data_IF_969110214388
#
_entry.id   IF_969110214388
#
_cell.length_a   1.000
_cell.length_b   1.000
_cell.length_c   1.000
_cell.angle_alpha   90.00
_cell.angle_beta   90.00
_cell.angle_gamma   90.00
#
_symmetry.space_group_name_H-M   'P 1'
#
loop_
_entity.id
_entity.type
_entity.pdbx_description
1 polymer ?
#
# COMPACT_ATOMS: atom_id res chain seq x y z
N UNK A 1 -18.00 24.99 42.14
CA UNK A 1 -17.92 24.48 40.36
C UNK A 1 -16.93 23.89 39.91
N UNK A 2 -17.46 22.40 39.80
CA UNK A 2 -15.99 21.70 39.39
C UNK A 2 -15.91 22.03 37.36
N UNK A 3 -14.91 22.04 37.21
CA UNK A 3 -14.52 22.21 35.79
C UNK A 3 -14.60 20.92 35.05
N UNK A 4 -15.40 20.58 34.16
CA UNK A 4 -15.33 19.65 33.31
C UNK A 4 -13.82 19.51 32.84
N UNK A 5 -12.93 18.52 32.82
CA UNK A 5 -11.86 18.74 32.20
C UNK A 5 -12.17 17.57 31.32
N UNK A 6 -12.14 18.40 29.82
CA UNK A 6 -12.67 17.71 28.29
C UNK A 6 -11.34 17.24 27.93
N UNK A 7 -11.75 15.44 28.00
CA UNK A 7 -10.66 15.16 27.44
C UNK A 7 -10.52 14.99 26.02
N UNK A 8 -9.47 15.23 25.68
CA UNK A 8 -9.37 15.75 24.16
C UNK A 8 -9.66 14.08 23.38
N UNK A 9 -10.41 13.64 23.23
CA UNK A 9 -10.27 12.60 22.08
C UNK A 9 -9.47 12.82 21.01
N UNK A 10 -8.47 11.25 21.55
CA UNK A 10 -7.50 10.90 20.48
C UNK A 10 -7.72 11.85 19.68
N UNK A 11 -6.97 12.48 19.06
CA UNK A 11 -6.84 13.12 16.96
C UNK A 11 -6.98 11.61 16.58
N UNK A 12 -7.80 11.18 15.61
CA UNK A 12 -8.14 10.40 14.98
C UNK A 12 -6.82 10.07 13.84
N UNK A 13 -5.65 9.60 14.28
CA UNK A 13 -4.74 9.28 13.48
C UNK A 13 -5.71 8.57 12.42
N UNK A 14 -5.07 9.34 11.27
CA UNK A 14 -5.68 9.27 9.88
C UNK A 14 -4.56 8.03 9.49
N UNK A 15 -5.16 6.70 9.89
CA UNK A 15 -3.82 5.18 9.29
C UNK A 15 -4.51 5.57 7.96
N UNK A 16 -3.39 5.53 7.28
CA UNK A 16 -3.91 5.06 5.45
C UNK A 16 -3.07 4.02 5.45
N UNK A 17 -3.46 2.67 4.71
CA UNK A 17 -2.78 1.45 4.83
C UNK A 17 -2.04 1.24 3.15
N UNK A 18 -0.88 1.25 3.13
CA UNK A 18 -0.64 0.67 1.79
C UNK A 18 -0.22 -0.58 1.54
N UNK A 19 -0.84 -1.57 0.75
CA UNK A 19 -0.49 -3.08 0.36
C UNK A 19 0.45 -3.27 -0.96
N UNK A 20 1.32 -3.96 -1.17
CA UNK A 20 2.11 -4.19 -1.93
C UNK A 20 2.66 -5.59 -2.62
N UNK A 21 1.53 -6.57 -3.62
CA UNK A 21 1.96 -7.69 -3.78
C UNK A 21 2.01 -7.89 -5.26
N UNK A 22 2.32 -9.47 -5.82
CA UNK A 22 2.25 -10.17 -6.63
C UNK A 22 1.28 -11.00 -6.91
N UNK A 23 0.96 -12.01 -7.77
CA UNK A 23 0.26 -13.22 -8.25
C UNK A 23 0.22 -13.97 -7.03
N UNK A 24 1.47 -13.99 -6.34
CA UNK A 24 1.78 -15.00 -5.45
C UNK A 24 1.22 -14.82 -4.41
N UNK A 25 1.35 -13.26 -3.66
CA UNK A 25 0.66 -12.90 -2.49
C UNK A 25 -1.14 -12.80 -2.65
N UNK A 26 -1.51 -12.91 -3.21
CA UNK A 26 -2.91 -12.83 -3.43
C UNK A 26 -3.76 -13.20 -2.32
N UNK A 27 -3.55 -14.53 -1.42
CA UNK A 27 -4.10 -15.13 -0.59
C UNK A 27 -3.95 -14.01 0.93
N UNK A 28 -2.68 -13.70 1.09
CA UNK A 28 -2.90 -13.10 2.18
C UNK A 28 -2.51 -11.71 2.14
N UNK A 29 -2.61 -11.11 0.54
CA UNK A 29 -3.26 -9.76 1.04
C UNK A 29 -4.66 -9.98 1.29
N UNK A 30 -5.68 -10.98 0.71
CA UNK A 30 -7.13 -10.73 1.14
C UNK A 30 -6.79 -10.98 2.45
N UNK A 31 -6.13 -12.25 2.96
CA UNK A 31 -6.67 -12.16 4.87
C UNK A 31 -6.25 -10.68 5.53
N UNK A 32 -4.95 -9.95 5.19
CA UNK A 32 -5.11 -8.62 5.32
C UNK A 32 -5.97 -7.93 5.52
N UNK A 33 -6.60 -7.77 4.07
CA UNK A 33 -7.43 -6.81 3.63
C UNK A 33 -8.97 -7.42 4.60
N UNK A 34 -8.89 -8.22 4.50
CA UNK A 34 -10.60 -8.77 5.60
C UNK A 34 -10.35 -8.59 7.45
N UNK A 35 -9.12 -8.33 8.10
CA UNK A 35 -8.64 -8.10 8.64
C UNK A 35 -8.85 -6.13 9.80
N UNK A 36 -9.12 -5.42 8.40
CA UNK A 36 -9.18 -4.01 8.04
C UNK A 36 -10.21 -3.74 8.50
N UNK A 37 -10.31 -2.36 9.56
CA UNK A 37 -11.51 -2.11 9.96
C UNK A 37 -12.34 -0.84 8.64
N UNK A 38 -13.29 -1.17 8.31
CA UNK A 38 -14.53 -0.75 7.12
C UNK A 38 -14.21 0.60 6.90
N UNK A 39 -13.75 1.16 8.42
CA UNK A 39 -13.33 3.10 7.63
C UNK A 39 -12.01 3.23 7.04
N UNK A 40 -11.00 2.12 7.50
CA UNK A 40 -9.38 2.35 6.44
C UNK A 40 -9.83 2.46 5.21
N UNK A 41 -8.57 3.78 5.09
CA UNK A 41 -8.57 4.13 3.62
C UNK A 41 -6.73 4.14 3.02
N UNK A 42 -6.95 3.64 1.71
CA UNK A 42 -5.65 2.76 1.42
C UNK A 42 -5.81 2.67 -0.15
N UNK A 43 -4.66 2.14 -0.63
CA UNK A 43 -4.28 1.05 -1.88
C UNK A 43 -4.19 0.31 -1.99
N UNK A 44 -3.97 -0.71 -2.72
CA UNK A 44 -3.63 -1.94 -2.74
C UNK A 44 -3.21 -2.03 -4.52
N UNK A 45 -1.21 -2.24 -4.44
CA UNK A 45 -0.79 -2.57 -5.87
C UNK A 45 -0.66 -3.84 -5.81
N UNK A 46 -1.08 -4.56 -7.17
CA UNK A 46 -1.22 -5.77 -7.76
C UNK A 46 -0.40 -5.97 -8.99
N UNK A 47 0.69 -6.75 -8.63
CA UNK A 47 1.60 -6.94 -10.06
C UNK A 47 1.20 -8.30 -10.52
N UNK A 48 0.85 -8.46 -11.71
CA UNK A 48 0.42 -9.56 -12.52
C UNK A 48 1.28 -10.12 -13.59
N UNK A 49 1.55 -10.87 -14.34
CA UNK A 49 2.06 -11.06 -15.22
C UNK A 49 1.60 -10.81 -16.27
N UNK A 50 0.26 -10.73 -16.92
CA UNK A 50 -0.50 -9.97 -18.22
C UNK A 50 -2.11 -10.35 -17.47
N UNK A 51 -3.01 -9.84 -18.48
CA UNK A 51 -4.04 -9.79 -18.38
C UNK A 51 -4.89 -10.59 -17.60
N UNK A 52 -4.29 -12.18 -17.88
CA UNK A 52 -4.95 -13.24 -18.12
C UNK A 52 -4.99 -13.99 -16.47
N UNK A 53 -4.28 -13.08 -15.41
CA UNK A 53 -4.49 -13.34 -13.68
C UNK A 53 -5.98 -12.51 -13.73
N UNK A 54 -6.72 -12.92 -13.09
CA UNK A 54 -8.14 -12.40 -12.19
C UNK A 54 -7.69 -12.04 -11.22
N UNK A 55 -7.25 -10.95 -10.49
CA UNK A 55 -7.35 -9.86 -9.33
C UNK A 55 -9.03 -10.22 -8.67
N UNK A 56 -9.24 -10.53 -8.28
CA UNK A 56 -10.42 -10.09 -7.53
C UNK A 56 -10.18 -10.20 -5.68
N UNK A 57 -10.11 -8.85 -5.26
CA UNK A 57 -9.93 -8.71 -3.90
C UNK A 57 -11.17 -7.84 -3.14
N UNK A 58 -11.53 -8.32 -2.22
CA UNK A 58 -12.39 -7.83 -1.37
C UNK A 58 -11.91 -6.94 -0.43
N UNK A 59 -11.86 -5.71 -0.20
CA UNK A 59 -11.54 -4.91 0.36
C UNK A 59 -12.87 -3.75 0.98
N UNK A 60 -12.06 -2.95 2.06
CA UNK A 60 -13.04 -1.99 2.44
C UNK A 60 -13.39 -0.78 1.51
N UNK A 61 -14.66 -0.05 1.68
CA UNK A 61 -14.90 0.91 1.01
C UNK A 61 -14.09 2.17 0.34
N UNK A 62 -13.56 2.43 1.14
CA UNK A 62 -12.05 3.48 0.76
C UNK A 62 -10.63 3.05 0.57
N UNK A 63 -10.41 1.93 0.11
CA UNK A 63 -9.49 1.25 -0.75
C UNK A 63 -9.55 1.17 -2.19
N UNK A 64 -8.43 1.30 -2.86
CA UNK A 64 -8.68 1.30 -4.05
C UNK A 64 -7.35 -0.11 -4.61
N UNK A 65 -7.82 -0.60 -5.44
CA UNK A 65 -6.85 -1.98 -5.94
C UNK A 65 -6.44 -1.45 -7.38
N UNK A 66 -5.13 -1.81 -7.37
CA UNK A 66 -4.47 -1.34 -8.77
C UNK A 66 -3.52 -2.26 -9.28
N UNK A 67 -4.17 -2.69 -10.32
CA UNK A 67 -4.17 -3.94 -11.18
C UNK A 67 -2.57 -3.78 -12.02
N UNK A 68 -1.29 -4.12 -12.23
CA UNK A 68 -0.42 -3.50 -13.20
C UNK A 68 0.21 -5.01 -13.59
N UNK A 69 0.19 -5.07 -14.81
CA UNK A 69 0.93 -6.22 -16.01
C UNK A 69 2.08 -6.18 -15.97
N UNK A 70 2.66 -6.92 -15.90
CA UNK A 70 4.34 -6.85 -16.56
C UNK A 70 4.50 -7.12 -17.96
N UNK A 71 3.40 -7.46 -18.81
CA UNK A 71 3.85 -7.57 -20.31
C UNK A 71 4.50 -6.16 -20.91
N UNK A 72 4.83 -5.37 -21.90
CA UNK A 72 5.40 -4.70 -22.38
C UNK A 72 6.13 -3.30 -21.75
N UNK A 73 6.31 -3.69 -20.27
CA UNK A 73 6.97 -2.98 -19.36
C UNK A 73 8.47 -2.91 -19.44
N UNK A 74 9.05 -3.66 -19.55
CA UNK A 74 10.27 -4.02 -19.22
C UNK A 74 11.43 -3.28 -20.69
N UNK A 75 12.49 -3.52 -20.85
CA UNK A 75 13.54 -2.97 -21.99
C UNK A 75 12.86 -3.32 -23.15
N UNK A 76 12.59 -2.52 -24.58
CA UNK A 76 12.10 -2.87 -25.74
C UNK A 76 11.16 -3.62 -26.15
N UNK A 77 9.90 -3.56 -24.88
CA UNK A 77 8.49 -3.85 -24.91
C UNK A 77 8.87 -5.31 -23.92
N UNK A 78 9.63 -6.35 -23.59
CA UNK A 78 9.49 -7.51 -23.30
C UNK A 78 9.00 -7.26 -21.80
N UNK A 79 8.80 -8.02 -21.02
CA UNK A 79 7.84 -8.16 -19.71
C UNK A 79 9.10 -7.18 -18.41
N UNK A 80 8.63 -6.75 -17.85
CA UNK A 80 9.00 -6.08 -16.68
C UNK A 80 9.63 -7.79 -15.65
N UNK A 81 10.54 -7.11 -15.14
CA UNK A 81 11.44 -8.22 -13.73
C UNK A 81 10.13 -8.00 -13.11
N UNK A 82 10.16 -9.41 -12.19
CA UNK A 82 9.30 -9.20 -10.97
C UNK A 82 9.37 -8.21 -9.86
N UNK A 83 8.10 -7.52 -9.96
CA UNK A 83 7.74 -6.02 -8.34
C UNK A 83 8.56 -4.89 -9.46
N UNK A 84 9.21 -4.81 -10.81
CA UNK A 84 9.81 -3.68 -11.25
C UNK A 84 8.71 -3.00 -11.35
N UNK A 85 7.30 -3.53 -12.47
CA UNK A 85 6.67 -2.35 -12.73
C UNK A 85 5.70 -1.57 -12.06
N UNK A 86 4.83 -2.52 -10.63
CA UNK A 86 4.57 -2.35 -9.20
C UNK A 86 5.55 -1.59 -8.32
N UNK A 87 6.86 -1.19 -8.42
CA UNK A 87 8.07 -0.43 -7.95
C UNK A 87 7.83 1.17 -8.05
N UNK A 88 7.81 1.21 -9.70
CA UNK A 88 7.83 2.31 -10.27
C UNK A 88 6.28 2.94 -10.05
N UNK A 89 4.92 2.18 -10.06
CA UNK A 89 3.84 2.81 -10.38
C UNK A 89 3.82 2.81 -8.45
N UNK A 90 4.37 2.66 -7.71
CA UNK A 90 3.96 2.85 -6.21
C UNK A 90 5.07 4.43 -5.52
N UNK A 91 6.47 4.40 -6.30
CA UNK A 91 7.27 5.27 -6.28
C UNK A 91 6.28 6.60 -6.74
N UNK A 92 5.38 6.26 -8.23
CA UNK A 92 4.64 7.93 -8.13
C UNK A 92 3.66 7.95 -7.47
N UNK A 93 3.06 6.91 -7.12
CA UNK A 93 1.97 7.32 -6.03
C UNK A 93 2.42 7.94 -4.89
N UNK A 94 3.42 7.33 -4.21
CA UNK A 94 4.29 7.56 -3.40
C UNK A 94 4.70 9.14 -3.09
N UNK A 95 4.79 9.65 -4.17
CA UNK A 95 5.78 11.05 -4.40
C UNK A 95 4.39 12.16 -4.24
N UNK A 96 3.50 11.63 -4.78
CA UNK A 96 2.41 12.30 -4.55
C UNK A 96 1.48 12.41 -2.97
N UNK A 97 1.24 11.14 -2.33
CA UNK A 97 0.59 10.64 -1.81
C UNK A 97 0.92 10.38 -0.52
N UNK A 98 2.45 10.48 -0.02
CA UNK A 98 3.08 10.12 1.24
C UNK A 98 3.96 11.17 1.27
N UNK A 99 3.32 12.70 2.67
CA UNK A 99 4.16 13.66 3.01
C UNK A 99 5.87 12.89 3.05
N UNK A 100 6.92 12.97 2.62
CA UNK A 100 8.03 12.62 3.49
C UNK A 100 8.84 13.76 4.02
N UNK A 101 7.90 14.83 4.19
CA UNK A 101 8.70 16.78 4.47
C UNK A 101 8.36 17.21 5.67
N UNK A 102 7.72 16.48 7.15
CA UNK A 102 7.72 16.75 8.13
C UNK A 102 8.10 16.10 9.33
N UNK A 103 8.72 16.85 10.26
CA UNK A 103 8.62 15.78 11.53
C UNK A 103 8.03 15.00 11.94
N UNK A 104 7.66 14.14 11.99
CA UNK A 104 6.80 13.32 12.56
C UNK A 104 6.35 14.08 14.02
N UNK A 105 5.24 14.15 14.11
CA UNK A 105 4.25 14.67 15.15
C UNK A 105 2.88 14.28 15.02
N UNK A 106 2.22 14.16 16.82
CA UNK A 106 0.97 13.73 16.48
C UNK A 106 -0.07 14.75 15.67
N UNK A 107 0.58 15.68 15.14
CA UNK A 107 -0.47 16.30 14.13
C UNK A 107 -0.36 15.98 12.44
N UNK A 108 0.70 15.37 12.26
CA UNK A 108 0.82 14.62 10.72
C UNK A 108 0.42 12.95 10.88
N UNK A 109 -0.50 12.59 10.35
CA UNK A 109 -1.16 11.22 9.92
C UNK A 109 0.29 10.51 9.56
N UNK A 110 0.44 9.29 10.61
CA UNK A 110 1.12 8.09 10.01
C UNK A 110 0.58 7.50 9.45
N UNK A 111 0.99 7.78 8.17
CA UNK A 111 0.92 6.26 6.90
C UNK A 111 1.26 4.93 7.55
N UNK A 112 0.31 3.70 7.83
CA UNK A 112 1.09 2.71 8.00
C UNK A 112 1.18 2.23 6.52
N UNK A 113 2.35 1.96 6.60
CA UNK A 113 2.66 1.15 4.96
C UNK A 113 3.05 -0.58 5.82
N UNK A 114 2.23 -1.08 4.77
CA UNK A 114 2.55 -2.72 4.60
C UNK A 114 2.94 -3.68 3.22
N UNK A 115 4.10 -4.30 3.31
CA UNK A 115 3.88 -4.68 2.29
C UNK A 115 4.03 -5.87 1.73
N UNK A 116 3.52 -6.49 0.87
CA UNK A 116 3.37 -8.08 1.10
C UNK A 116 4.26 -8.51 -0.64
N UNK A 117 5.48 -8.53 -0.12
CA UNK A 117 6.31 -9.50 -0.59
C UNK A 117 6.66 -10.78 -1.01
N UNK A 118 6.13 -11.08 -2.42
CA UNK A 118 6.24 -12.70 -2.66
C UNK A 118 5.78 -13.79 -1.01
N UNK A 119 4.64 -12.82 -0.64
CA UNK A 119 3.76 -13.52 0.53
C UNK A 119 4.69 -13.07 1.95
N UNK A 120 5.73 -12.38 2.17
CA UNK A 120 6.60 -12.00 3.33
C UNK A 120 5.95 -10.41 3.68
N UNK A 121 5.28 -10.52 4.88
CA UNK A 121 4.45 -9.09 5.52
C UNK A 121 6.28 -8.21 5.92
N UNK A 122 6.13 -7.11 4.81
CA UNK A 122 7.52 -6.30 5.78
C UNK A 122 6.39 -4.49 5.97
N UNK A 123 7.55 -3.46 6.50
CA UNK A 123 6.97 -2.67 6.55
C UNK A 123 7.46 -1.55 5.75
N UNK A 124 7.59 -0.41 6.29
CA UNK A 124 8.49 1.21 5.67
C UNK A 124 9.79 0.97 4.99
N UNK A 125 10.02 0.01 5.81
CA UNK A 125 11.85 -0.30 5.20
C UNK A 125 12.06 -1.25 4.28
N UNK A 126 10.99 -2.29 4.35
CA UNK A 126 11.36 -2.99 2.93
C UNK A 126 10.15 -2.36 1.77
N UNK A 127 8.95 -1.01 1.75
CA UNK A 127 8.98 -0.09 0.68
C UNK A 127 10.21 0.26 0.29
N UNK A 128 11.13 1.05 1.01
CA UNK A 128 12.09 1.98 0.96
C UNK A 128 12.95 0.97 -0.06
N UNK A 129 13.49 -0.11 0.71
CA UNK A 129 14.55 -1.32 -0.02
C UNK A 129 13.70 -1.82 -1.43
N UNK A 130 12.15 -1.92 -1.96
CA UNK A 130 11.48 -2.17 -2.79
C UNK A 130 12.24 -1.11 -3.93
N UNK A 131 11.64 0.11 -3.43
CA UNK A 131 11.77 1.58 -4.19
C UNK A 131 13.38 1.91 -4.69
N UNK A 132 14.73 1.16 -3.69
CA UNK A 132 15.90 1.65 -4.32
C UNK A 132 16.24 0.25 -4.80
N UNK A 133 15.87 -0.59 -5.41
CA UNK A 133 16.32 -1.73 -5.90
C UNK A 133 15.79 -2.16 -7.18
N UNK A 134 14.53 -1.53 -7.76
CA UNK A 134 13.80 -1.79 -9.33
C UNK A 134 13.87 -0.86 -10.10
#
# INVERSE_FOLDING_TARGET
MAGATRSRTRKDVKRQVLLVTDETGLAATQAALAALPLCTRGSVFVEVPDASVEVALAHPPRMVVTVIAREGRGVDGAPAAPMTAVARAVGAWASEMMVFAAPVSDEHPVTEVSVLLGGHVGGHDDLLHLLATR
#
